data_IF_992636588434
#
_entry.id   IF_992636588434
#
_cell.length_a   1.000
_cell.length_b   1.000
_cell.length_c   1.000
_cell.angle_alpha   90.00
_cell.angle_beta   90.00
_cell.angle_gamma   90.00
#
_symmetry.space_group_name_H-M   'P 1'
#
loop_
_entity.id
_entity.type
_entity.pdbx_description
1 polymer ?
#
# COMPACT_ATOMS: atom_id res chain seq x y z
N UNK A 1 20.93 -15.84 -26.12
CA UNK A 1 20.05 -15.95 -26.65
C UNK A 1 19.18 -14.94 -25.65
N UNK A 2 18.36 -14.21 -26.57
CA UNK A 2 17.88 -12.90 -26.11
C UNK A 2 16.35 -13.50 -25.28
N UNK A 3 16.51 -13.05 -23.80
CA UNK A 3 14.86 -13.22 -22.84
C UNK A 3 13.70 -12.70 -23.94
N UNK A 4 12.53 -13.35 -24.10
CA UNK A 4 11.16 -12.21 -24.37
C UNK A 4 10.47 -12.31 -23.54
N UNK A 5 9.82 -11.02 -23.59
CA UNK A 5 9.29 -10.22 -22.62
C UNK A 5 7.86 -9.79 -23.01
N UNK A 6 6.73 -9.87 -22.53
CA UNK A 6 5.70 -9.78 -23.22
C UNK A 6 5.51 -8.64 -22.16
N UNK A 7 4.40 -7.97 -22.36
CA UNK A 7 3.60 -7.00 -20.90
C UNK A 7 1.78 -7.83 -21.05
N UNK A 8 1.55 -8.60 -20.22
CA UNK A 8 0.17 -9.29 -19.68
C UNK A 8 -0.15 -7.94 -19.05
N UNK A 9 -1.73 -8.19 -19.41
CA UNK A 9 -2.80 -7.16 -19.08
C UNK A 9 -3.59 -7.80 -17.56
N UNK A 10 -3.62 -6.62 -16.73
CA UNK A 10 -4.16 -7.26 -15.42
C UNK A 10 -5.75 -6.22 -15.52
N UNK A 11 -6.73 -6.88 -16.10
CA UNK A 11 -8.27 -6.12 -16.74
C UNK A 11 -9.32 -5.85 -15.24
N UNK A 12 -8.87 -6.77 -14.38
CA UNK A 12 -9.63 -6.54 -12.93
C UNK A 12 -9.10 -6.08 -12.29
N UNK A 13 -9.67 -5.30 -10.90
CA UNK A 13 -8.90 -5.32 -9.75
C UNK A 13 -8.88 -6.27 -8.45
N UNK A 14 -10.19 -7.54 -8.87
CA UNK A 14 -9.68 -9.07 -7.77
C UNK A 14 -8.72 -9.73 -8.16
N UNK A 15 -8.13 -10.24 -9.51
CA UNK A 15 -6.96 -10.53 -10.43
C UNK A 15 -5.34 -9.99 -9.63
N UNK A 16 -5.78 -8.32 -9.87
CA UNK A 16 -4.46 -7.24 -8.99
C UNK A 16 -4.57 -8.11 -7.61
N UNK A 17 -5.63 -8.41 -7.14
CA UNK A 17 -5.29 -8.14 -5.66
C UNK A 17 -4.69 -10.03 -5.25
N UNK A 18 -4.72 -10.21 -6.27
CA UNK A 18 -4.11 -12.03 -5.82
C UNK A 18 -2.83 -11.75 -5.94
N UNK A 19 -2.58 -11.15 -7.53
CA UNK A 19 -1.50 -10.85 -7.64
C UNK A 19 0.11 -10.24 -6.63
N UNK A 20 -1.15 -8.80 -6.08
CA UNK A 20 -0.10 -8.42 -5.60
C UNK A 20 0.11 -9.19 -4.17
N UNK A 21 -1.31 -9.70 -3.31
CA UNK A 21 -1.02 -10.73 -2.47
C UNK A 21 -0.26 -11.67 -2.05
N UNK A 22 0.28 -12.04 -3.14
CA UNK A 22 0.87 -13.58 -3.85
C UNK A 22 2.40 -12.90 -3.68
N UNK A 23 2.60 -11.58 -4.24
CA UNK A 23 4.25 -11.15 -4.79
C UNK A 23 4.40 -9.66 -4.14
N UNK A 24 3.71 -9.69 -2.94
CA UNK A 24 3.66 -8.23 -2.22
C UNK A 24 5.33 -8.06 -1.31
N UNK A 25 5.83 -8.97 -0.78
CA UNK A 25 7.60 -8.86 -0.64
C UNK A 25 8.40 -8.36 -1.82
N UNK A 26 7.72 -7.94 -2.81
CA UNK A 26 8.96 -7.62 -4.08
C UNK A 26 8.55 -6.07 -3.82
N UNK A 27 7.99 -5.64 -3.26
CA UNK A 27 7.77 -3.89 -2.88
C UNK A 27 8.91 -3.88 -1.22
N UNK A 28 8.70 -4.58 -0.96
CA UNK A 28 10.09 -4.12 0.61
C UNK A 28 9.90 -5.53 0.87
N UNK A 29 10.92 -6.44 1.46
CA UNK A 29 11.55 -7.31 2.29
C UNK A 29 10.52 -7.54 3.50
N UNK A 30 10.21 -8.45 3.80
CA UNK A 30 9.19 -8.56 5.12
C UNK A 30 8.11 -7.55 5.05
N UNK A 31 7.43 -7.23 4.00
CA UNK A 31 5.91 -7.27 3.78
C UNK A 31 5.00 -8.28 3.63
N UNK A 32 3.99 -8.17 4.69
CA UNK A 32 3.03 -9.57 4.21
C UNK A 32 1.68 -8.67 4.06
N UNK A 33 1.03 -9.80 3.48
CA UNK A 33 -0.49 -9.33 3.39
C UNK A 33 -1.23 -9.91 4.41
N UNK A 34 -1.94 -9.86 5.44
CA UNK A 34 -2.57 -10.43 6.89
C UNK A 34 -3.94 -10.27 6.44
N UNK A 35 -4.74 -9.39 5.79
CA UNK A 35 -6.50 -9.33 5.27
C UNK A 35 -6.55 -8.70 4.40
N UNK A 36 -7.75 -9.02 3.39
CA UNK A 36 -7.99 -8.79 2.42
C UNK A 36 -10.29 -7.86 2.49
N UNK A 37 -9.62 -6.76 1.48
CA UNK A 37 -11.24 -6.18 1.49
C UNK A 37 -11.75 -6.06 2.68
N UNK A 38 -11.09 -5.40 3.42
CA UNK A 38 -11.35 -5.09 5.40
C UNK A 38 -12.06 -3.80 5.29
N UNK A 39 -13.61 -3.68 5.97
CA UNK A 39 -13.94 -2.70 5.92
C UNK A 39 -13.16 -1.35 7.15
N UNK A 40 -12.97 -0.79 7.51
CA UNK A 40 -12.30 0.42 8.20
C UNK A 40 -13.43 1.42 8.41
N UNK A 41 -14.17 1.94 9.30
CA UNK A 41 -15.25 2.51 9.49
C UNK A 41 -16.46 2.29 7.88
N UNK A 42 -15.85 3.31 7.16
CA UNK A 42 -16.32 3.35 6.00
C UNK A 42 -15.81 3.04 4.48
N UNK A 43 -14.82 3.11 4.87
CA UNK A 43 -13.51 3.08 3.85
C UNK A 43 -13.49 1.33 3.80
N UNK A 44 -13.53 1.23 2.41
CA UNK A 44 -13.10 -0.41 2.09
C UNK A 44 -11.50 -0.17 1.50
N UNK A 45 -10.34 -0.83 2.24
CA UNK A 45 -9.43 -0.95 2.15
C UNK A 45 -9.01 -2.54 1.14
N UNK A 46 -8.17 -2.82 -0.09
CA UNK A 46 -8.18 -3.61 -0.42
C UNK A 46 -7.16 -4.79 0.01
N UNK A 47 -5.93 -4.94 0.53
CA UNK A 47 -5.45 -5.26 1.19
C UNK A 47 -4.65 -5.02 2.50
N UNK A 48 -5.34 -5.66 3.68
CA UNK A 48 -4.03 -4.88 4.81
C UNK A 48 -2.88 -5.70 4.84
N UNK A 49 -1.72 -4.85 5.00
CA UNK A 49 -0.16 -5.88 5.22
C UNK A 49 0.76 -5.16 6.33
N UNK A 50 1.31 -6.27 6.77
CA UNK A 50 2.10 -5.42 8.08
C UNK A 50 3.84 -6.01 7.35
N UNK A 51 4.50 -4.83 7.73
CA UNK A 51 5.80 -4.84 7.52
C UNK A 51 6.90 -4.97 8.24
N UNK A 52 8.12 -5.36 8.37
CA UNK A 52 8.79 -5.98 8.80
C UNK A 52 9.44 -5.66 10.36
N UNK A 53 8.98 -4.16 10.81
CA UNK A 53 8.65 -3.34 11.94
C UNK A 53 7.34 -3.67 12.73
N UNK A 54 6.31 -4.13 12.10
CA UNK A 54 5.17 -4.25 12.54
C UNK A 54 3.85 -3.17 12.23
N UNK A 55 4.70 -2.12 11.13
CA UNK A 55 3.99 -1.38 11.10
C UNK A 55 2.52 -1.88 9.65
N UNK A 56 1.18 -1.07 10.52
CA UNK A 56 -0.03 -1.96 9.52
C UNK A 56 0.30 -0.71 8.36
N UNK A 57 -0.22 -1.64 7.21
CA UNK A 57 0.14 -1.21 5.40
C UNK A 57 -1.34 -1.30 5.07
N UNK A 58 -2.10 -0.05 4.92
CA UNK A 58 -3.14 -0.12 4.46
C UNK A 58 -2.96 0.25 2.71
N UNK A 59 -3.20 -1.25 1.99
CA UNK A 59 -2.98 -1.04 0.56
C UNK A 59 -3.93 -1.01 0.02
N UNK A 60 -4.03 0.27 -1.33
CA UNK A 60 -5.22 0.43 -2.19
C UNK A 60 -4.81 0.36 -3.30
N UNK A 61 -5.63 -0.19 -4.39
CA UNK A 61 -5.22 -0.78 -5.76
C UNK A 61 -6.45 -0.35 -6.19
N UNK A 62 -5.81 0.40 -7.56
CA UNK A 62 -6.24 0.58 -9.01
C UNK A 62 -5.50 1.11 -10.17
N UNK A 63 -6.31 1.13 -11.15
CA UNK A 63 -5.10 1.13 -12.50
C UNK A 63 -5.27 2.58 -12.66
N UNK A 64 -5.40 3.84 -11.86
CA UNK A 64 -5.62 4.74 -11.97
C UNK A 64 -5.53 5.57 -10.22
N UNK A 65 -4.60 6.55 -10.26
CA UNK A 65 -4.70 6.92 -8.58
C UNK A 65 -5.75 8.38 -9.17
N UNK A 66 -6.93 7.97 -8.14
CA UNK A 66 -8.22 8.76 -8.47
C UNK A 66 -8.05 9.70 -6.87
N UNK A 67 -9.24 10.58 -6.95
CA UNK A 67 -9.33 11.66 -5.61
C UNK A 67 -10.10 10.40 -4.71
N UNK A 68 -10.47 9.40 -5.59
CA UNK A 68 -11.76 8.31 -4.69
C UNK A 68 -10.65 7.89 -3.61
N UNK A 69 -9.77 7.38 -4.54
CA UNK A 69 -8.58 6.36 -4.22
C UNK A 69 -8.02 6.68 -2.74
N UNK A 70 -7.63 7.89 -2.58
CA UNK A 70 -6.77 8.68 -1.70
C UNK A 70 -7.71 9.44 -0.34
N UNK A 71 -9.22 9.85 -1.20
CA UNK A 71 -10.12 9.63 0.68
C UNK A 71 -10.76 8.85 0.82
N UNK A 72 -10.51 7.33 0.56
CA UNK A 72 -10.62 6.13 0.83
C UNK A 72 -9.73 5.53 1.72
N UNK A 73 -8.55 6.12 1.55
CA UNK A 73 -7.22 5.99 2.25
C UNK A 73 -6.75 6.62 3.43
N UNK A 74 -7.36 8.10 3.43
CA UNK A 74 -7.52 9.22 4.74
C UNK A 74 -8.49 8.67 5.44
N UNK A 75 -9.59 8.25 5.18
CA UNK A 75 -10.57 7.65 5.62
C UNK A 75 -10.19 6.52 6.78
N UNK A 76 -9.81 5.53 5.95
CA UNK A 76 -9.39 4.43 6.98
C UNK A 76 -8.49 4.54 7.58
N UNK A 77 -7.03 5.29 7.57
CA UNK A 77 -6.38 6.02 8.11
C UNK A 77 -6.91 6.83 9.54
N UNK A 78 -7.45 7.34 8.64
CA UNK A 78 -8.08 8.60 10.13
C UNK A 78 -8.73 7.50 11.52
N UNK A 79 -9.67 6.37 10.99
CA UNK A 79 -10.18 5.24 11.18
C UNK A 79 -9.16 4.81 12.40
N UNK A 80 -7.90 4.06 11.50
CA UNK A 80 -7.28 3.43 12.51
C UNK A 80 -6.01 3.69 13.49
N UNK A 81 -6.24 5.18 13.20
CA UNK A 81 -5.70 6.02 14.51
C UNK A 81 -6.54 6.36 15.65
N UNK A 82 -7.60 6.63 15.04
CA UNK A 82 -8.49 6.80 16.31
C UNK A 82 -8.90 5.62 16.74
N UNK A 83 -9.24 4.20 16.22
CA UNK A 83 -9.55 2.83 16.76
C UNK A 83 -8.48 1.84 16.91
N UNK A 84 -7.16 2.60 17.58
CA UNK A 84 -5.89 1.49 17.37
C UNK A 84 -5.93 -0.11 18.68
N UNK A 85 -6.80 0.13 19.36
CA UNK A 85 -7.09 -1.10 19.85
C UNK A 85 -8.04 -2.02 19.41
N UNK A 86 -8.85 -1.47 18.43
CA UNK A 86 -9.98 -2.11 17.55
C UNK A 86 -9.03 -3.34 16.72
N UNK A 87 -8.05 -2.40 15.84
CA UNK A 87 -7.07 -3.00 14.95
C UNK A 87 -6.35 -3.85 15.46
N UNK A 88 -6.06 -4.05 16.66
CA UNK A 88 -4.88 -4.62 17.76
C UNK A 88 -6.32 -6.04 17.86
N UNK A 89 -7.10 -6.51 17.64
CA UNK A 89 -8.33 -7.02 18.20
C UNK A 89 -8.85 -7.66 17.08
N UNK A 90 -8.57 -6.99 15.95
CA UNK A 90 -8.63 -8.07 14.46
C UNK A 90 -7.59 -8.61 14.01
N UNK A 91 -6.40 -8.17 14.72
CA UNK A 91 -5.09 -8.91 14.03
C UNK A 91 -4.96 -9.32 15.42
N UNK A 92 -5.07 -10.47 16.28
CA UNK A 92 -4.37 -10.68 17.47
C UNK A 92 -3.14 -11.53 17.53
N UNK A 93 -2.86 -12.17 16.44
CA UNK A 93 -1.94 -13.04 16.13
C UNK A 93 -0.92 -12.43 15.03
N UNK A 94 -1.31 -11.21 14.88
CA UNK A 94 -0.24 -10.06 14.01
C UNK A 94 0.43 -9.65 15.31
N UNK A 95 1.83 -9.23 15.26
CA UNK A 95 2.60 -8.43 15.95
C UNK A 95 2.34 -7.28 15.41
N UNK A 96 1.05 -6.30 15.35
CA UNK A 96 0.64 -5.19 14.92
C UNK A 96 1.48 -4.25 15.88
N UNK A 97 2.38 -2.96 15.62
CA UNK A 97 3.33 -2.21 16.41
C UNK A 97 1.67 -0.77 16.73
N UNK A 98 1.56 -0.59 17.72
CA UNK A 98 1.19 0.42 18.27
C UNK A 98 1.79 1.54 18.20
N UNK A 99 3.80 1.74 18.45
CA UNK A 99 4.53 2.75 18.24
C UNK A 99 4.20 3.16 16.92
N UNK A 100 4.29 2.64 15.51
CA UNK A 100 4.11 3.32 14.40
C UNK A 100 2.53 3.24 14.23
N UNK A 101 2.25 5.06 13.12
CA UNK A 101 0.99 4.60 12.71
C UNK A 101 1.10 3.85 11.41
N UNK A 102 -0.41 3.82 10.74
CA UNK A 102 -0.40 2.75 9.61
C UNK A 102 -0.31 3.85 8.53
N UNK A 103 1.19 2.99 7.75
CA UNK A 103 1.61 3.43 6.64
C UNK A 103 0.09 3.45 5.18
N UNK A 104 0.56 4.30 4.53
CA UNK A 104 -0.10 4.12 2.81
C UNK A 104 0.17 3.39 2.04
N UNK A 105 0.15 2.31 1.08
CA UNK A 105 0.52 1.98 -0.34
C UNK A 105 -0.38 2.11 -1.17
N UNK A 106 -0.19 2.63 -2.25
CA UNK A 106 -0.98 2.72 -3.42
C UNK A 106 -0.23 1.76 -4.43
N UNK A 107 -1.01 1.01 -5.21
CA UNK A 107 -0.29 0.01 -5.76
C UNK A 107 -1.05 0.40 -7.22
N UNK A 108 -0.74 1.23 -8.21
CA UNK A 108 -1.38 1.84 -9.70
C UNK A 108 -0.90 1.10 -10.57
N UNK A 109 -1.74 0.90 -11.88
CA UNK A 109 -1.46 0.30 -13.33
C UNK A 109 -0.71 1.83 -13.86
N UNK A 110 -0.99 3.00 -13.09
CA UNK A 110 -0.22 3.72 -14.16
C UNK A 110 0.47 5.10 -12.76
N UNK A 111 1.70 5.29 -13.55
CA UNK A 111 1.95 6.54 -12.63
C UNK A 111 1.31 7.59 -12.11
N UNK A 112 0.74 8.00 -11.06
CA UNK A 112 -0.09 9.10 -10.63
C UNK A 112 0.22 10.35 -11.21
N UNK A 113 -0.60 11.21 -11.36
CA UNK A 113 -0.35 12.27 -11.70
C UNK A 113 0.24 13.41 -11.14
N UNK A 114 1.10 14.59 -11.77
CA UNK A 114 1.70 15.74 -11.00
C UNK A 114 0.73 16.02 -9.69
N UNK A 115 -0.32 16.58 -10.06
CA UNK A 115 -1.59 16.66 -9.43
C UNK A 115 -1.66 16.02 -8.07
N UNK A 116 -2.48 14.62 -8.16
CA UNK A 116 -2.09 13.78 -6.82
C UNK A 116 -1.04 13.64 -6.49
N UNK A 117 0.10 13.86 -6.66
CA UNK A 117 1.05 13.76 -6.04
C UNK A 117 1.13 15.23 -5.17
N UNK A 118 1.36 16.05 -5.82
CA UNK A 118 1.07 17.69 -4.97
C UNK A 118 0.09 17.64 -3.81
N UNK A 119 -0.79 16.18 -4.28
CA UNK A 119 -2.12 16.50 -2.70
C UNK A 119 -1.70 15.39 -1.37
N UNK A 120 -1.29 14.49 -1.91
CA UNK A 120 -0.38 13.28 -0.88
C UNK A 120 0.61 14.27 -0.58
N UNK A 121 1.83 14.90 -0.81
CA UNK A 121 2.54 15.72 -0.44
C UNK A 121 2.17 16.88 0.63
N UNK A 122 0.68 17.23 0.92
CA UNK A 122 -0.15 17.55 1.34
C UNK A 122 -0.44 17.46 3.24
N UNK A 123 -0.13 15.59 3.14
CA UNK A 123 -0.77 14.93 4.27
C UNK A 123 0.89 14.60 5.10
N UNK A 124 1.15 15.28 5.62
CA UNK A 124 2.24 15.72 5.90
C UNK A 124 2.48 14.31 7.61
N UNK A 125 1.32 13.84 8.07
CA UNK A 125 0.96 12.88 8.87
C UNK A 125 1.35 11.32 8.59
N UNK A 126 1.29 11.39 7.52
CA UNK A 126 0.94 9.74 6.58
C UNK A 126 2.02 9.90 5.72
N UNK A 127 2.37 8.86 6.52
CA UNK A 127 3.66 7.28 5.24
C UNK A 127 2.96 6.87 4.18
N UNK A 128 3.57 7.58 2.88
CA UNK A 128 2.65 7.13 1.48
C UNK A 128 4.01 6.84 0.87
N UNK A 129 3.65 5.31 -0.03
CA UNK A 129 4.33 4.89 -1.14
C UNK A 129 3.51 4.90 -2.09
N UNK A 130 3.82 4.86 -3.20
CA UNK A 130 3.13 4.93 -4.54
C UNK A 130 3.88 4.21 -4.91
N UNK A 131 3.62 2.46 -6.12
CA UNK A 131 4.45 2.03 -6.84
C UNK A 131 3.71 1.73 -8.13
N UNK A 132 3.56 1.81 -9.26
CA UNK A 132 3.36 1.06 -10.12
C UNK A 132 3.83 -0.28 -10.42
N UNK A 133 2.67 -1.01 -11.07
CA UNK A 133 2.47 -2.64 -10.87
C UNK A 133 3.39 -2.84 -12.45
N UNK A 134 3.83 -4.07 -13.05
CA UNK A 134 4.18 -4.43 -14.33
C UNK A 134 3.98 -5.70 -14.05
N UNK A 135 3.14 -6.50 -14.93
CA UNK A 135 2.93 -7.91 -14.93
C UNK A 135 3.35 -8.37 -16.82
N UNK A 136 4.51 -9.73 -16.25
CA UNK A 136 5.11 -9.50 -17.89
C UNK A 136 5.45 -11.16 -17.77
N UNK A 137 5.16 -11.45 -18.84
CA UNK A 137 5.66 -12.90 -19.55
C UNK A 137 6.87 -12.95 -19.81
N UNK A 138 7.80 -13.99 -18.97
CA UNK A 138 9.65 -14.04 -19.45
C UNK A 138 9.43 -15.42 -19.43
N UNK A 139 10.04 -15.45 -20.77
CA UNK A 139 10.14 -16.86 -21.29
C UNK A 139 9.21 -18.01 -20.76
N UNK A 140 7.41 -17.50 -20.60
CA UNK A 140 6.70 -18.39 -20.47
C UNK A 140 6.53 -18.81 -19.06
N UNK A 141 6.65 -18.03 -18.18
CA UNK A 141 6.82 -18.00 -16.28
C UNK A 141 6.36 -16.11 -16.54
N UNK A 142 5.05 -16.50 -16.25
CA UNK A 142 4.63 -15.28 -15.49
C UNK A 142 5.45 -14.25 -14.21
N UNK A 143 5.55 -12.62 -14.09
CA UNK A 143 5.90 -11.94 -12.78
C UNK A 143 5.57 -11.09 -13.06
N UNK A 144 5.22 -10.28 -11.78
CA UNK A 144 5.45 -9.26 -10.98
C UNK A 144 6.16 -8.51 -10.52
N UNK A 145 6.29 -7.04 -11.70
CA UNK A 145 7.32 -6.01 -11.11
C UNK A 145 6.88 -4.49 -10.85
N UNK A 146 7.66 -4.26 -9.72
CA UNK A 146 6.70 -3.39 -8.85
C UNK A 146 7.94 -2.14 -8.93
N UNK A 147 7.07 -1.26 -9.15
CA UNK A 147 8.28 0.17 -9.65
C UNK A 147 7.65 1.87 -8.32
N UNK A 148 8.81 1.77 -7.36
CA UNK A 148 8.40 2.93 -6.69
C UNK A 148 8.29 4.24 -7.05
N UNK A 149 7.33 4.82 -7.43
CA UNK A 149 7.28 5.94 -8.15
C UNK A 149 7.30 7.44 -7.67
N UNK A 150 6.91 6.93 -6.29
CA UNK A 150 6.39 8.34 -5.32
C UNK A 150 6.68 7.26 -3.88
N UNK A 151 7.85 8.70 -2.91
CA UNK A 151 7.73 7.82 -1.40
C UNK A 151 7.83 9.37 -0.72
N UNK A 152 6.56 9.39 -0.20
CA UNK A 152 6.74 10.51 0.92
C UNK A 152 6.77 9.69 2.50
N UNK A 153 7.94 10.21 3.14
CA UNK A 153 8.18 9.57 4.34
C UNK A 153 7.43 10.62 5.37
N UNK A 154 6.55 9.66 6.48
CA UNK A 154 6.20 11.51 7.76
C UNK A 154 7.33 12.27 8.15
N UNK A 155 7.63 13.42 8.47
CA UNK A 155 7.94 13.94 9.04
C UNK A 155 8.32 14.19 10.55
N UNK A 156 9.67 13.96 10.71
CA UNK A 156 9.91 13.64 12.26
C UNK A 156 9.35 14.54 13.22
N UNK A 157 8.94 13.90 13.64
CA UNK A 157 8.08 14.45 15.31
C UNK A 157 9.42 15.66 15.62
N UNK A 158 9.30 17.03 15.74
CA UNK A 158 10.57 17.82 16.00
C UNK A 158 10.51 17.97 17.72
N UNK A 159 9.51 17.51 18.57
CA UNK A 159 9.25 17.30 19.98
C UNK A 159 10.13 16.27 20.35
N UNK A 160 10.76 14.42 19.09
CA UNK A 160 11.35 13.90 20.08
C UNK A 160 12.99 13.81 19.67
N UNK A 161 13.75 14.97 18.98
CA UNK A 161 15.03 15.02 18.53
C UNK A 161 15.86 16.11 20.12
N UNK A 162 14.77 16.53 20.84
CA UNK A 162 15.25 17.40 22.29
C UNK A 162 15.46 16.37 23.95
N UNK A 163 15.55 14.95 23.50
CA UNK A 163 15.75 14.12 24.60
C UNK A 163 16.40 13.46 24.65
#
# INVERSE_FOLDING_TARGET
MSATCQKLEVKDIGDLEKLVAENIEGIESGLQVIDSRVLLGHAVIDLIGLDAKGALVLIALDFTASEGLLLRVMDAHSWCLEYLDTVRRLYPMAQVSLSQPPRALFILGQRPTDAFVRRIKQLSVLEVDCVKFCYLDVNGASALYFDLVERLQRAPDPKLEAS
#
